data_IF_816816797883
#
_entry.id   IF_816816797883
#
_cell.length_a   1.000
_cell.length_b   1.000
_cell.length_c   1.000
_cell.angle_alpha   90.00
_cell.angle_beta   90.00
_cell.angle_gamma   90.00
#
_symmetry.space_group_name_H-M   'P 1'
#
loop_
_entity.id
_entity.type
_entity.pdbx_description
1 polymer ?
#
# COMPACT_ATOMS: atom_id res chain seq x y z
N UNK A 1 -8.07 4.77 1.32
CA UNK A 1 -7.43 4.78 2.62
C UNK A 1 -7.22 3.88 3.57
N UNK A 2 -6.30 3.48 4.29
CA UNK A 2 -6.03 2.44 4.83
C UNK A 2 -6.63 2.29 6.19
N UNK A 3 -6.89 1.15 6.06
CA UNK A 3 -8.05 0.59 7.63
C UNK A 3 -7.07 -0.30 8.74
N UNK A 4 -6.41 -0.63 7.51
CA UNK A 4 -5.79 -1.58 8.75
C UNK A 4 -4.16 -1.65 8.16
N UNK A 5 -2.97 -1.69 9.20
CA UNK A 5 -1.98 -1.20 9.26
C UNK A 5 -1.12 -2.78 8.64
N UNK A 6 -0.24 -2.55 7.88
CA UNK A 6 0.34 -3.74 7.31
C UNK A 6 1.98 -3.08 7.43
N UNK A 7 3.00 -4.42 8.25
CA UNK A 7 4.44 -4.33 7.85
C UNK A 7 4.57 -4.73 7.08
N UNK A 8 5.53 -3.87 5.89
CA UNK A 8 6.34 -4.52 4.70
C UNK A 8 7.92 -5.25 4.83
N UNK A 9 7.57 -5.93 4.65
CA UNK A 9 8.89 -7.03 4.74
C UNK A 9 10.08 -7.14 3.80
N UNK A 10 9.79 -6.71 2.48
CA UNK A 10 10.44 -6.39 1.56
C UNK A 10 10.92 -5.25 1.41
N UNK A 11 11.88 -4.74 0.68
CA UNK A 11 12.60 -3.86 0.00
C UNK A 11 11.64 -3.03 -0.67
N UNK A 12 10.72 -3.60 -1.55
CA UNK A 12 9.80 -3.59 -2.26
C UNK A 12 8.07 -3.72 -2.05
N UNK A 13 7.79 -3.31 -0.77
CA UNK A 13 7.23 -3.61 0.11
C UNK A 13 6.70 -1.79 0.96
N UNK A 14 5.73 -1.68 1.41
CA UNK A 14 5.15 -0.26 1.25
C UNK A 14 4.79 -0.98 3.09
N UNK A 15 5.12 0.09 4.06
CA UNK A 15 4.83 -0.23 5.21
C UNK A 15 3.45 0.70 5.17
N UNK A 16 2.19 0.23 5.66
CA UNK A 16 0.79 1.05 5.87
C UNK A 16 0.48 1.44 7.18
N UNK A 17 0.31 2.54 7.32
CA UNK A 17 -0.44 2.65 9.12
C UNK A 17 -1.64 3.16 8.53
N UNK A 18 -2.75 3.07 9.66
CA UNK A 18 -4.18 3.41 9.82
C UNK A 18 -4.30 4.46 9.75
N UNK A 19 -4.90 5.02 8.33
CA UNK A 19 -5.74 6.48 8.44
C UNK A 19 -4.12 7.14 6.75
N UNK A 20 -3.39 6.18 6.61
CA UNK A 20 -2.30 6.67 5.79
C UNK A 20 -3.30 6.63 4.33
N UNK A 21 -3.06 7.80 3.70
CA UNK A 21 -3.75 8.15 2.09
C UNK A 21 -2.33 7.61 1.01
N UNK A 22 -2.82 6.46 0.16
CA UNK A 22 -2.15 6.04 -0.75
C UNK A 22 -2.57 6.31 -2.27
N UNK A 23 -1.94 7.05 -3.08
CA UNK A 23 -1.34 7.26 -4.26
C UNK A 23 -1.59 5.73 -4.93
N UNK A 24 -2.45 5.42 -5.49
CA UNK A 24 -2.19 4.24 -6.36
C UNK A 24 -1.65 4.44 -7.87
N UNK A 25 -1.03 4.26 -8.00
CA UNK A 25 -0.15 4.24 -9.11
C UNK A 25 -0.27 2.90 -10.39
N UNK A 26 -0.03 1.95 -9.84
CA UNK A 26 -0.15 0.35 -10.47
C UNK A 26 -0.96 -0.98 -9.57
N UNK A 27 -1.72 -1.26 -10.79
CA UNK A 27 -2.03 -3.00 -10.50
C UNK A 27 -1.09 -3.95 -10.77
N UNK A 28 -0.45 -4.59 -9.22
CA UNK A 28 1.01 -5.40 -9.83
C UNK A 28 0.43 -6.68 -10.43
N UNK A 29 -0.44 -7.32 -9.09
CA UNK A 29 -1.16 -9.10 -9.70
C UNK A 29 -2.46 -8.71 -8.77
N UNK A 30 -2.78 -10.32 -8.61
CA UNK A 30 -3.64 -10.53 -7.83
C UNK A 30 -4.13 -10.21 -6.17
N UNK A 31 -4.72 -8.86 -5.98
CA UNK A 31 -4.39 -8.45 -4.54
C UNK A 31 -3.27 -7.41 -3.51
N UNK A 32 -2.31 -7.34 -4.70
CA UNK A 32 -1.14 -6.69 -4.47
C UNK A 32 -0.59 -5.27 -5.95
N UNK A 33 -1.13 -4.00 -5.12
CA UNK A 33 -1.07 -2.68 -5.75
C UNK A 33 0.01 -2.16 -5.83
N UNK A 34 0.64 -0.99 -6.72
CA UNK A 34 1.78 -0.04 -6.44
C UNK A 34 1.01 0.57 -6.08
N UNK A 35 1.65 1.45 -5.01
CA UNK A 35 1.08 2.93 -4.50
C UNK A 35 2.47 3.78 -4.05
N UNK A 36 2.29 4.79 -3.67
CA UNK A 36 2.67 5.96 -3.01
C UNK A 36 2.34 6.53 -1.54
N UNK A 37 3.03 6.53 -0.63
CA UNK A 37 2.85 7.58 0.33
C UNK A 37 4.15 8.55 0.86
N UNK A 38 3.98 9.83 1.09
CA UNK A 38 4.69 10.88 1.09
C UNK A 38 6.16 10.54 0.21
N UNK A 39 5.70 10.71 -0.96
CA UNK A 39 6.99 10.28 -1.68
C UNK A 39 7.68 8.80 -1.87
N UNK A 40 7.27 7.82 -0.72
CA UNK A 40 7.86 6.51 -0.77
C UNK A 40 6.86 5.42 -1.49
N UNK A 41 7.43 4.81 -2.26
CA UNK A 41 6.93 3.63 -3.29
C UNK A 41 7.28 2.21 -3.09
N UNK A 42 5.85 1.24 -3.18
CA UNK A 42 6.00 0.28 -2.94
C UNK A 42 4.74 -0.56 -3.12
N UNK A 43 5.13 -1.89 -3.19
CA UNK A 43 3.68 -2.75 -3.45
C UNK A 43 3.03 -2.92 -2.03
N UNK A 44 1.48 -2.92 -1.86
CA UNK A 44 0.55 -3.00 -0.83
C UNK A 44 -0.53 -3.79 -1.16
N UNK A 45 -0.97 -4.54 -0.22
CA UNK A 45 -2.19 -5.59 -0.23
C UNK A 45 -3.17 -4.79 -0.16
N UNK A 46 -4.05 -4.74 -1.15
CA UNK A 46 -5.34 -4.16 -1.31
C UNK A 46 -6.15 -4.45 -0.78
N UNK A 47 -6.17 -5.28 0.16
CA UNK A 47 -7.81 -5.69 1.33
C UNK A 47 -7.20 -5.32 2.36
N UNK A 48 -6.12 -4.25 2.75
CA UNK A 48 -6.07 -3.07 4.09
C UNK A 48 -6.85 -1.89 3.53
N UNK A 49 -6.84 -1.66 2.44
CA UNK A 49 -7.30 -0.67 2.02
C UNK A 49 -8.67 -0.09 1.64
N UNK A 50 -9.69 0.74 1.74
CA UNK A 50 -11.15 1.41 1.01
C UNK A 50 -10.77 1.94 0.60
N UNK A 51 -11.71 2.45 -0.33
CA UNK A 51 -12.26 3.60 -1.91
C UNK A 51 -12.09 5.17 -1.01
#
# INVERSE_FOLDING_TARGET
KVVYPFNGENDDELTLRTGDIIRVLNAVDDGWWLGEIDQRRGIFPVNYTEP
#
